data_IF_282208422609
#
_entry.id   IF_282208422609
#
_cell.length_a   1.000
_cell.length_b   1.000
_cell.length_c   1.000
_cell.angle_alpha   90.00
_cell.angle_beta   90.00
_cell.angle_gamma   90.00
#
_symmetry.space_group_name_H-M   'P 1'
#
loop_
_entity.id
_entity.type
_entity.pdbx_description
1 polymer ?
#
# COMPACT_ATOMS: atom_id res chain seq x y z
N UNK A 1 39.27 7.27 24.14
CA UNK A 1 38.04 6.58 23.89
C UNK A 1 36.54 7.33 23.90
N UNK A 2 36.45 8.48 22.67
CA UNK A 2 35.40 9.09 23.18
C UNK A 2 34.06 8.56 22.74
N UNK A 3 33.03 8.72 23.78
CA UNK A 3 31.58 7.59 23.61
C UNK A 3 30.82 8.64 22.50
N UNK A 4 30.78 7.96 21.23
CA UNK A 4 30.07 9.02 20.15
C UNK A 4 28.28 8.77 20.89
N UNK A 5 27.98 9.84 21.81
CA UNK A 5 27.12 9.99 22.30
C UNK A 5 25.86 10.28 20.84
N UNK A 6 25.35 9.37 20.71
CA UNK A 6 24.18 9.65 19.76
C UNK A 6 23.31 10.93 20.26
N UNK A 7 23.18 11.76 19.99
CA UNK A 7 22.06 12.35 20.12
C UNK A 7 20.89 12.47 18.91
N UNK A 8 19.58 11.84 20.20
CA UNK A 8 18.73 11.42 19.30
C UNK A 8 17.98 13.02 19.52
N UNK A 9 18.12 13.25 18.18
CA UNK A 9 17.91 15.05 17.75
C UNK A 9 16.14 15.03 17.71
N UNK A 10 15.59 15.48 18.80
CA UNK A 10 13.81 16.01 19.04
C UNK A 10 14.25 16.41 17.75
N UNK A 11 13.19 16.19 16.52
CA UNK A 11 12.66 17.68 15.80
C UNK A 11 11.32 17.97 16.26
N UNK A 12 10.41 17.97 16.92
CA UNK A 12 9.14 18.67 17.59
C UNK A 12 9.83 18.67 19.21
N UNK A 13 9.35 19.85 19.02
CA UNK A 13 9.52 20.67 21.01
C UNK A 13 8.41 20.47 21.16
N UNK A 14 7.78 19.70 22.71
CA UNK A 14 6.52 19.58 23.27
C UNK A 14 5.60 20.48 23.54
N UNK A 15 6.50 21.79 24.24
CA UNK A 15 6.27 22.89 24.59
C UNK A 15 5.39 23.76 23.20
N UNK A 16 6.19 23.93 21.66
CA UNK A 16 5.40 24.51 20.65
C UNK A 16 5.02 23.86 19.64
N UNK A 17 4.81 22.38 20.00
CA UNK A 17 4.41 21.62 18.70
C UNK A 17 2.88 21.86 18.57
N UNK A 18 2.61 22.30 17.16
CA UNK A 18 0.96 22.43 16.58
C UNK A 18 1.12 20.97 15.76
N UNK A 19 0.26 19.91 16.64
CA UNK A 19 -0.40 18.80 15.72
C UNK A 19 -0.95 19.34 14.85
N UNK A 20 -1.97 20.50 14.09
CA UNK A 20 -2.51 20.41 12.83
C UNK A 20 -1.10 20.68 11.86
N UNK A 21 -0.06 21.02 12.11
CA UNK A 21 0.98 21.22 11.27
C UNK A 21 1.97 20.00 11.14
N UNK A 22 1.67 19.25 11.53
CA UNK A 22 2.52 18.37 11.91
C UNK A 22 2.88 17.54 10.69
N UNK A 23 4.07 17.16 10.49
CA UNK A 23 4.01 15.53 9.18
C UNK A 23 2.86 14.71 9.30
N UNK A 24 2.63 14.06 10.30
CA UNK A 24 2.00 13.17 10.44
C UNK A 24 0.46 13.40 10.10
N UNK A 25 -0.05 14.49 10.38
CA UNK A 25 -1.27 15.12 9.95
C UNK A 25 -1.14 15.45 8.19
N UNK A 26 0.01 15.92 7.60
CA UNK A 26 0.03 16.17 6.00
C UNK A 26 -0.30 14.59 5.43
N UNK A 27 1.09 13.42 6.26
CA UNK A 27 0.64 12.64 5.17
C UNK A 27 -0.23 11.38 5.63
N UNK A 28 -1.19 12.06 6.67
CA UNK A 28 -3.07 11.64 6.80
C UNK A 28 -3.40 11.68 5.70
N UNK A 29 -3.82 13.69 5.28
CA UNK A 29 -3.92 14.17 4.55
C UNK A 29 -4.04 13.79 2.75
N UNK A 30 -2.46 13.61 2.23
CA UNK A 30 -1.99 13.18 1.64
C UNK A 30 -2.64 11.55 1.20
N UNK A 31 -2.87 10.57 2.12
CA UNK A 31 -3.33 9.42 2.21
C UNK A 31 -4.73 9.36 1.73
N UNK A 32 -5.30 10.27 2.47
CA UNK A 32 -6.57 9.95 2.17
C UNK A 32 -7.16 10.93 0.78
N UNK A 33 -6.59 11.95 0.29
CA UNK A 33 -6.51 12.55 -0.90
C UNK A 33 -6.39 11.39 -2.14
N UNK A 34 -5.19 10.41 -1.97
CA UNK A 34 -4.60 9.74 -2.77
C UNK A 34 -5.57 8.30 -2.93
N UNK A 35 -5.94 8.14 -1.71
CA UNK A 35 -7.15 6.84 -1.86
C UNK A 35 -8.64 7.34 -2.41
N UNK A 36 -8.80 8.60 -2.15
CA UNK A 36 -10.22 9.14 -2.80
C UNK A 36 -10.14 9.23 -4.63
N UNK A 37 -8.82 9.43 -4.65
CA UNK A 37 -8.51 9.69 -5.91
C UNK A 37 -8.31 8.03 -7.04
N UNK A 38 -7.70 7.61 -6.23
CA UNK A 38 -7.42 6.24 -6.86
C UNK A 38 -8.72 5.15 -6.57
N UNK A 39 -9.79 5.05 -6.13
CA UNK A 39 -11.02 4.92 -5.87
C UNK A 39 -12.19 5.01 -6.76
N UNK A 40 -11.56 6.76 -7.51
CA UNK A 40 -12.16 7.61 -8.54
C UNK A 40 -11.41 6.48 -10.21
N UNK A 41 -10.16 6.43 -9.88
CA UNK A 41 -9.62 6.01 -11.45
C UNK A 41 -9.93 4.59 -11.71
N UNK A 42 -10.06 3.80 -10.46
CA UNK A 42 -10.38 2.26 -10.55
C UNK A 42 -11.98 1.77 -10.70
N UNK A 43 -12.80 3.06 -10.58
CA UNK A 43 -14.38 2.59 -10.11
C UNK A 43 -14.79 1.94 -11.90
N UNK A 44 -14.26 2.64 -12.81
CA UNK A 44 -14.70 1.61 -14.35
C UNK A 44 -14.49 0.51 -14.44
N UNK A 45 -13.38 -0.02 -13.49
CA UNK A 45 -13.25 -1.77 -13.31
C UNK A 45 -13.50 -2.03 -12.30
N UNK A 46 -14.69 -1.63 -11.81
CA UNK A 46 -15.26 -2.22 -10.28
C UNK A 46 -14.36 -2.33 -9.44
N UNK A 47 -13.45 -1.69 -8.84
CA UNK A 47 -11.81 -2.49 -7.92
C UNK A 47 -11.91 -1.04 -7.19
N UNK A 48 -11.81 -1.13 -6.07
CA UNK A 48 -11.94 -0.06 -4.93
C UNK A 48 -9.78 -0.11 -4.96
N UNK A 49 -9.19 1.14 -4.38
CA UNK A 49 -7.87 1.38 -3.90
C UNK A 49 -7.40 0.32 -2.92
N UNK A 50 -8.47 -0.50 -1.80
CA UNK A 50 -8.30 -1.33 -1.04
C UNK A 50 -8.00 -2.87 -1.48
N UNK A 51 -8.84 -3.42 -2.83
CA UNK A 51 -8.58 -4.48 -3.65
C UNK A 51 -7.70 -4.23 -4.49
N UNK A 52 -7.70 -3.48 -4.65
CA UNK A 52 -6.02 -3.21 -5.81
C UNK A 52 -4.76 -3.40 -5.21
N UNK A 53 -4.67 -3.08 -3.97
CA UNK A 53 -3.54 -3.17 -2.80
C UNK A 53 -3.25 -4.69 -2.78
N UNK A 54 -4.45 -5.82 -3.01
CA UNK A 54 -4.56 -7.35 -2.64
C UNK A 54 -3.70 -7.43 -4.20
N UNK A 55 -4.15 -7.26 -5.60
CA UNK A 55 -3.99 -7.43 -6.29
C UNK A 55 -2.62 -7.48 -6.90
N UNK A 56 -2.23 -6.39 -6.49
CA UNK A 56 -0.74 -5.53 -6.08
C UNK A 56 0.37 -6.85 -5.60
N UNK A 57 0.09 -7.04 -4.04
CA UNK A 57 1.22 -7.75 -3.40
C UNK A 57 0.92 -9.23 -4.12
N UNK A 58 -0.23 -10.07 -4.20
CA UNK A 58 -0.55 -11.07 -5.28
C UNK A 58 0.58 -11.32 -6.58
N UNK A 59 0.40 -9.78 -7.14
CA UNK A 59 0.85 -10.27 -8.90
C UNK A 59 2.53 -9.76 -8.75
N UNK A 60 2.89 -8.88 -7.63
CA UNK A 60 3.97 -9.01 -7.13
C UNK A 60 5.15 -10.08 -6.10
N UNK A 61 4.46 -11.31 -6.01
CA UNK A 61 4.88 -12.27 -4.66
C UNK A 61 4.78 -11.35 -3.66
N UNK A 62 4.75 -10.26 -3.03
CA UNK A 62 4.81 -10.06 -1.44
C UNK A 62 4.06 -10.80 -0.58
N UNK A 63 2.46 -11.40 -1.05
CA UNK A 63 1.71 -12.63 -0.16
C UNK A 63 1.34 -13.11 -0.79
N UNK A 64 1.30 -14.19 -0.92
CA UNK A 64 0.34 -15.56 -1.22
C UNK A 64 -0.93 -16.07 -0.47
N UNK A 65 -1.08 -15.54 0.54
CA UNK A 65 -2.17 -15.86 1.61
C UNK A 65 -2.96 -14.68 2.62
N UNK A 66 -4.19 -14.83 2.86
CA UNK A 66 -4.82 -14.41 3.79
C UNK A 66 -4.17 -13.40 4.53
N UNK A 67 -3.25 -14.33 5.06
CA UNK A 67 -2.72 -14.23 6.63
C UNK A 67 -1.33 -12.94 6.33
N UNK A 68 -1.05 -13.21 5.26
CA UNK A 68 0.22 -12.25 5.03
C UNK A 68 -0.11 -10.91 3.87
N UNK A 69 -0.91 -11.04 3.74
CA UNK A 69 -1.98 -10.06 3.17
C UNK A 69 -2.07 -8.91 4.18
N UNK A 70 -2.83 -9.28 5.75
CA UNK A 70 -3.30 -9.19 6.73
C UNK A 70 -1.93 -7.90 7.76
N UNK A 71 -1.12 -8.90 7.64
CA UNK A 71 0.42 -8.32 7.89
C UNK A 71 0.55 -7.28 7.22
N UNK A 72 0.83 -7.42 5.87
CA UNK A 72 1.33 -6.34 5.22
C UNK A 72 0.36 -4.75 5.41
N UNK A 73 -1.05 -5.16 4.73
CA UNK A 73 -1.87 -4.11 5.26
C UNK A 73 -2.33 -3.72 5.37
N UNK A 74 -2.26 -3.89 7.19
CA UNK A 74 -2.96 -3.36 8.39
C UNK A 74 -4.44 -3.24 8.19
N UNK A 75 -4.94 -4.57 8.03
CA UNK A 75 -6.71 -4.37 8.12
C UNK A 75 -6.82 -5.22 8.83
N UNK A 76 -8.00 -5.41 9.49
CA UNK A 76 -8.60 -6.46 10.42
C UNK A 76 -9.35 -7.46 9.37
N UNK A 77 -8.66 -9.16 9.71
CA UNK A 77 -9.03 -10.12 9.11
C UNK A 77 -9.91 -10.19 8.98
N UNK A 78 -11.22 -10.23 9.49
CA UNK A 78 -12.95 -9.84 8.77
C UNK A 78 -12.90 -9.35 7.83
N UNK A 79 -12.31 -7.86 7.56
CA UNK A 79 -12.65 -6.92 6.44
C UNK A 79 -11.81 -7.45 5.47
N UNK A 80 -10.39 -7.90 5.78
CA UNK A 80 -9.42 -8.89 4.75
C UNK A 80 -10.32 -10.23 3.50
N UNK A 81 -11.37 -10.77 4.43
CA UNK A 81 -11.60 -11.98 3.83
C UNK A 81 -12.97 -11.79 3.49
N UNK A 82 -13.77 -10.55 3.41
CA UNK A 82 -14.89 -9.50 2.44
C UNK A 82 -14.75 -9.05 1.06
N UNK A 83 -13.04 -8.65 1.49
CA UNK A 83 -12.19 -7.97 -0.19
C UNK A 83 -12.03 -9.48 -0.64
N UNK A 84 -11.45 -10.45 -0.11
CA UNK A 84 -10.85 -11.76 -0.76
C UNK A 84 -12.07 -12.13 -1.13
N UNK A 85 -13.14 -12.46 -0.57
CA UNK A 85 -14.43 -12.94 -1.44
C UNK A 85 -15.15 -12.57 -2.48
N UNK A 86 -14.88 -10.99 -2.29
CA UNK A 86 -15.45 -10.24 -3.46
C UNK A 86 -14.56 -10.22 -4.93
N UNK A 87 -13.42 -10.02 -4.48
CA UNK A 87 -12.21 -10.38 -5.46
C UNK A 87 -12.57 -11.96 -6.29
N UNK A 88 -12.40 -12.66 -5.59
CA UNK A 88 -13.06 -14.20 -6.23
C UNK A 88 -14.30 -14.49 -6.78
N UNK A 89 -15.48 -13.63 -6.20
CA UNK A 89 -16.74 -13.76 -6.75
C UNK A 89 -16.25 -12.70 -8.23
N UNK A 90 -15.58 -12.05 -8.50
CA UNK A 90 -15.41 -11.07 -9.67
C UNK A 90 -14.24 -11.68 -10.29
N UNK A 91 -13.91 -13.23 -10.08
CA UNK A 91 -13.02 -14.00 -10.63
C UNK A 91 -11.38 -13.77 -10.62
N UNK A 92 -11.25 -12.42 -10.35
CA UNK A 92 -9.85 -11.91 -10.38
C UNK A 92 -8.64 -12.45 -9.50
N UNK A 93 -8.91 -13.18 -8.61
CA UNK A 93 -7.99 -14.37 -7.36
C UNK A 93 -8.74 -15.67 -7.40
N UNK A 94 -8.22 -16.50 -7.39
CA UNK A 94 -8.61 -17.50 -6.14
C UNK A 94 -7.71 -18.10 -5.03
N UNK A 95 -8.61 -19.41 -4.46
CA UNK A 95 -8.05 -19.71 -3.78
C UNK A 95 -6.94 -21.28 -4.17
N UNK A 96 -5.68 -21.45 -4.04
CA UNK A 96 -4.77 -22.85 -4.60
C UNK A 96 -4.15 -23.02 -3.39
N UNK A 97 -3.92 -24.40 -3.63
CA UNK A 97 -2.96 -25.04 -2.99
C UNK A 97 -1.38 -24.46 -2.98
N UNK A 98 -0.44 -24.12 -1.95
CA UNK A 98 0.54 -23.62 -1.92
C UNK A 98 1.64 -24.57 -2.35
N UNK A 99 2.68 -24.35 -2.95
CA UNK A 99 3.37 -25.90 -3.68
C UNK A 99 4.33 -26.12 -2.61
N UNK A 100 4.76 -25.69 -1.53
CA UNK A 100 5.71 -26.06 -0.12
C UNK A 100 4.93 -26.41 0.51
N UNK A 101 3.58 -26.06 0.97
CA UNK A 101 2.45 -26.63 2.04
C UNK A 101 1.67 -27.08 1.52
N UNK A 102 0.89 -28.65 1.11
CA UNK A 102 -0.30 -28.48 0.86
C UNK A 102 -1.72 -28.49 1.77
N UNK A 103 -1.57 -28.50 3.33
CA UNK A 103 -2.21 -27.79 3.88
C UNK A 103 -2.55 -26.63 4.36
N UNK A 104 -1.73 -25.67 3.34
CA UNK A 104 -2.23 -24.06 3.17
C UNK A 104 -3.01 -23.79 2.32
N UNK A 105 -3.92 -22.63 2.23
CA UNK A 105 -4.36 -22.38 1.68
C UNK A 105 -4.01 -21.31 1.06
N UNK A 106 -3.57 -21.08 -0.62
CA UNK A 106 -2.60 -19.68 -0.67
C UNK A 106 -3.95 -18.93 -1.82
N UNK A 107 -3.36 -17.93 -2.23
CA UNK A 107 -4.11 -17.00 -3.00
C UNK A 107 -3.42 -16.68 -4.32
N UNK A 108 -3.86 -16.30 -5.62
CA UNK A 108 -3.23 -16.19 -6.81
C UNK A 108 -4.24 -15.53 -7.46
N UNK A 109 -3.56 -14.41 -8.43
CA UNK A 109 -4.24 -14.26 -9.66
C UNK A 109 -4.92 -14.71 -11.26
N UNK A 110 -6.11 -15.21 -10.88
CA UNK A 110 -6.65 -15.90 -12.35
C UNK A 110 -5.79 -15.07 -13.53
N UNK A 111 -6.16 -15.83 -14.81
CA UNK A 111 -5.99 -15.44 -15.88
C UNK A 111 -6.53 -14.06 -16.20
N UNK A 112 -7.67 -13.76 -15.95
CA UNK A 112 -8.54 -12.71 -16.17
C UNK A 112 -7.43 -11.12 -15.03
N UNK A 113 -8.04 -11.70 -13.89
CA UNK A 113 -7.03 -11.13 -12.76
C UNK A 113 -5.72 -10.44 -13.37
N UNK A 114 -4.55 -11.49 -13.49
CA UNK A 114 -3.33 -10.98 -14.70
C UNK A 114 -4.07 -10.24 -15.72
N UNK A 115 -5.07 -10.54 -16.64
CA UNK A 115 -5.01 -9.78 -17.63
C UNK A 115 -5.46 -8.09 -17.43
N UNK A 116 -6.41 -8.20 -16.34
CA UNK A 116 -6.78 -6.69 -15.99
C UNK A 116 -5.96 -5.69 -15.12
N UNK A 117 -5.24 -6.52 -14.70
CA UNK A 117 -3.87 -5.55 -13.66
C UNK A 117 -2.92 -4.90 -14.61
N UNK A 118 -2.48 -5.18 -15.76
CA UNK A 118 -2.03 -3.65 -16.29
C UNK A 118 -2.27 -2.63 -16.49
N UNK A 119 -3.87 -2.86 -16.58
CA UNK A 119 -4.85 -1.73 -16.86
C UNK A 119 -4.46 -1.02 -15.20
N UNK A 120 -5.36 -1.88 -14.21
CA UNK A 120 -5.26 -1.09 -12.93
C UNK A 120 -3.66 -0.65 -12.86
N UNK A 121 -2.68 -0.80 -12.59
CA UNK A 121 -1.54 -0.69 -12.75
C UNK A 121 -1.18 0.96 -13.66
N UNK A 122 -1.25 0.90 -14.39
CA UNK A 122 -1.79 2.46 -15.60
C UNK A 122 -2.55 3.19 -15.09
N UNK A 123 -3.56 3.30 -14.27
CA UNK A 123 -4.76 3.77 -13.52
C UNK A 123 -3.82 4.49 -12.19
N UNK A 124 -3.38 3.66 -11.70
CA UNK A 124 -2.21 3.81 -10.37
C UNK A 124 -1.40 4.89 -10.61
N UNK A 125 -0.91 4.37 -11.60
CA UNK A 125 0.43 5.30 -12.16
C UNK A 125 -0.25 6.73 -12.89
N UNK A 126 -1.10 6.77 -13.36
CA UNK A 126 -2.21 8.41 -13.40
C UNK A 126 -2.39 9.07 -12.11
N UNK A 127 -2.73 8.00 -11.28
CA UNK A 127 -3.39 8.79 -10.14
C UNK A 127 -1.91 9.53 -9.33
N UNK A 128 -0.27 8.62 -9.42
CA UNK A 128 0.48 9.05 -8.67
C UNK A 128 1.35 10.54 -9.44
N UNK A 129 1.33 10.57 -10.82
CA UNK A 129 1.84 11.47 -11.54
C UNK A 129 0.75 12.92 -10.93
N UNK A 130 -0.51 12.42 -10.94
CA UNK A 130 -1.48 13.64 -10.93
C UNK A 130 -0.69 14.53 -9.32
N UNK A 131 -0.56 13.53 -8.39
CA UNK A 131 -0.26 14.13 -6.92
C UNK A 131 1.65 14.55 -7.37
N UNK A 132 2.52 14.33 -8.01
CA UNK A 132 3.68 14.00 -8.32
C UNK A 132 3.90 15.65 -9.20
N UNK A 133 3.04 15.93 -9.90
CA UNK A 133 3.08 17.08 -10.38
C UNK A 133 3.76 18.34 -10.24
N UNK A 134 5.04 18.69 -10.50
CA UNK A 134 5.92 19.65 -10.22
C UNK A 134 7.19 19.17 -9.92
N UNK A 135 7.09 17.90 -9.79
CA UNK A 135 8.07 17.22 -8.80
C UNK A 135 8.94 16.87 -9.83
N UNK A 136 10.28 17.10 -9.45
CA UNK A 136 11.82 16.11 -10.78
C UNK A 136 11.75 14.92 -9.93
N UNK A 137 12.30 14.25 -10.58
CA UNK A 137 13.01 12.65 -10.64
C UNK A 137 13.53 12.77 -9.36
N UNK A 138 14.31 13.25 -8.96
CA UNK A 138 15.15 13.47 -7.43
C UNK A 138 14.15 14.04 -6.55
N UNK A 139 13.80 15.02 -6.62
CA UNK A 139 12.70 15.29 -5.66
C UNK A 139 12.02 13.95 -5.05
N UNK A 140 11.21 13.30 -6.24
CA UNK A 140 10.32 11.71 -5.65
C UNK A 140 10.99 11.17 -5.21
N UNK A 141 12.50 10.58 -5.88
CA UNK A 141 13.09 9.53 -4.69
C UNK A 141 13.58 9.85 -3.22
N UNK A 142 14.01 11.40 -3.51
CA UNK A 142 14.46 11.95 -1.86
C UNK A 142 13.14 11.91 -1.06
N UNK A 143 11.94 12.10 -1.51
CA UNK A 143 10.83 11.80 -0.65
C UNK A 143 10.54 10.35 -0.42
N UNK A 144 10.45 9.24 -1.37
CA UNK A 144 10.26 8.04 -1.27
C UNK A 144 11.67 7.48 0.10
N UNK A 145 12.85 7.70 -0.21
CA UNK A 145 13.52 7.44 1.18
C UNK A 145 13.78 8.07 2.05
N UNK A 146 12.67 9.30 2.17
CA UNK A 146 12.26 9.85 3.79
C UNK A 146 11.08 8.86 4.23
N UNK A 147 10.27 8.72 3.43
CA UNK A 147 9.19 7.61 3.78
C UNK A 147 9.67 6.08 4.61
N UNK A 148 10.68 5.75 3.73
CA UNK A 148 11.46 4.42 3.88
C UNK A 148 11.91 4.59 5.36
N UNK A 149 13.18 5.78 5.43
CA UNK A 149 13.67 6.08 6.59
C UNK A 149 12.67 6.08 7.80
N UNK A 150 11.37 6.43 7.65
CA UNK A 150 10.37 6.81 8.33
C UNK A 150 9.80 5.59 9.10
N UNK A 151 9.51 4.38 8.16
CA UNK A 151 9.27 3.10 8.17
C UNK A 151 9.99 2.18 8.71
N UNK A 152 11.50 2.84 8.51
CA UNK A 152 12.35 1.52 9.57
C UNK A 152 12.33 2.06 11.02
N UNK A 153 11.88 3.53 11.75
CA UNK A 153 11.83 3.97 12.47
C UNK A 153 10.72 3.26 13.61
N UNK A 154 9.52 2.50 12.60
CA UNK A 154 8.44 2.29 13.66
C UNK A 154 8.33 1.16 14.12
#
# INVERSE_FOLDING_TARGET
>A
MEATTTRTSTVYDAKSFEPQLSIGRKIGRVKAAMTEAMDRELAPFDITSAQFVILVSLATGEADSAAELCRGISYDPGAMTRMIDRLEQKELIRRAQLPDDRRKVGLELTPEGKAVYPKLRAASAAVQNRFLRGFTRSEVRQLELFMQRMLSNS
#
